data_IF_973872495858
#
_entry.id   IF_973872495858
#
_cell.length_a   1.000
_cell.length_b   1.000
_cell.length_c   1.000
_cell.angle_alpha   90.00
_cell.angle_beta   90.00
_cell.angle_gamma   90.00
#
_symmetry.space_group_name_H-M   'P 1'
#
loop_
_entity.id
_entity.type
_entity.pdbx_description
1 polymer ?
#
# COMPACT_ATOMS: atom_id res chain seq x y z
N UNK A 1 -15.43 57.40 45.17
CA UNK A 1 -14.85 56.77 44.13
C UNK A 1 -13.65 56.02 44.57
N UNK A 2 -14.24 54.81 44.10
CA UNK A 2 -13.47 53.45 45.00
C UNK A 2 -13.60 52.66 43.11
N UNK A 3 -12.37 52.69 42.77
CA UNK A 3 -12.41 51.20 41.67
C UNK A 3 -12.13 49.89 42.25
N UNK A 4 -13.05 49.34 42.28
CA UNK A 4 -12.61 47.67 42.68
C UNK A 4 -11.89 46.87 41.33
N UNK A 5 -11.06 46.75 41.32
CA UNK A 5 -9.97 46.17 40.56
C UNK A 5 -10.33 44.60 40.70
N UNK A 6 -11.07 43.96 39.82
CA UNK A 6 -11.20 42.40 39.52
C UNK A 6 -10.35 41.90 39.10
N UNK A 7 -9.56 41.38 39.50
CA UNK A 7 -8.43 40.35 38.90
C UNK A 7 -8.80 38.67 38.92
N UNK A 8 -8.95 38.75 37.66
CA UNK A 8 -9.10 37.79 37.07
C UNK A 8 -8.19 36.54 36.86
N UNK A 9 -8.46 35.78 37.78
CA UNK A 9 -7.67 34.39 38.01
C UNK A 9 -7.75 33.81 36.88
N UNK A 10 -7.04 33.73 35.63
CA UNK A 10 -7.04 32.49 34.77
C UNK A 10 -6.26 31.35 35.33
N UNK A 11 -7.00 30.38 35.68
CA UNK A 11 -6.89 29.18 35.67
C UNK A 11 -6.21 28.62 34.37
N UNK A 12 -4.85 28.35 34.62
CA UNK A 12 -4.82 27.27 33.29
C UNK A 12 -4.92 26.29 33.77
N UNK A 13 -6.13 25.48 32.71
CA UNK A 13 -6.00 24.18 32.97
C UNK A 13 -5.42 23.56 32.62
N UNK A 14 -4.17 22.95 33.60
CA UNK A 14 -3.60 21.13 32.99
C UNK A 14 -4.13 20.91 31.66
N UNK A 15 -3.86 20.49 30.10
CA UNK A 15 -4.69 19.94 29.53
C UNK A 15 -3.83 18.47 29.85
N UNK A 16 -4.93 17.76 30.41
CA UNK A 16 -4.85 16.25 30.75
C UNK A 16 -3.87 15.60 29.70
N UNK A 17 -2.89 14.64 29.70
CA UNK A 17 -2.72 13.87 28.48
C UNK A 17 -3.52 12.75 27.88
N UNK A 18 -3.86 13.05 26.48
CA UNK A 18 -5.05 12.00 26.03
C UNK A 18 -4.02 11.82 24.93
N UNK A 19 -4.06 10.78 25.02
CA UNK A 19 -3.62 9.22 23.86
C UNK A 19 -4.48 9.61 22.64
N UNK A 20 -4.21 9.78 21.38
CA UNK A 20 -5.04 10.10 20.19
C UNK A 20 -6.00 8.82 20.01
N UNK A 21 -6.94 9.49 19.13
CA UNK A 21 -7.76 7.91 19.11
C UNK A 21 -7.16 7.09 17.86
N UNK A 22 -6.11 7.47 16.84
CA UNK A 22 -5.72 6.39 15.92
C UNK A 22 -4.70 5.74 16.84
N UNK A 23 -4.36 5.84 17.51
CA UNK A 23 -3.53 5.57 18.49
C UNK A 23 -3.79 4.09 19.44
N UNK A 24 -4.94 4.53 19.60
CA UNK A 24 -5.89 3.39 20.44
C UNK A 24 -6.07 2.68 20.55
N UNK A 25 -6.34 1.54 20.95
CA UNK A 25 -6.05 -0.14 20.81
C UNK A 25 -5.33 -1.04 21.50
N UNK A 26 -5.45 -1.99 20.66
CA UNK A 26 -4.58 -3.38 21.18
C UNK A 26 -3.89 -3.74 19.90
N UNK A 27 -2.50 -3.63 20.58
CA UNK A 27 -1.06 -3.82 19.34
C UNK A 27 -0.40 -4.82 19.71
N UNK A 28 -0.12 -5.73 18.60
CA UNK A 28 1.00 -6.99 18.71
C UNK A 28 1.71 -6.64 18.55
N UNK A 29 3.28 -6.95 19.32
CA UNK A 29 4.25 -6.83 18.42
C UNK A 29 5.16 -8.08 18.86
N UNK A 30 6.53 -8.14 17.92
CA UNK A 30 7.30 -8.91 18.41
C UNK A 30 8.38 -8.38 19.24
N UNK A 31 9.11 -8.47 20.32
CA UNK A 31 10.05 -8.30 21.01
C UNK A 31 10.76 -9.09 21.61
N UNK A 32 12.14 -8.76 21.64
CA UNK A 32 13.27 -9.64 22.15
C UNK A 32 13.18 -11.55 22.14
N UNK A 33 12.12 -11.81 21.18
CA UNK A 33 11.88 -13.38 20.97
C UNK A 33 10.92 -13.22 21.77
N UNK A 34 9.88 -12.51 21.94
CA UNK A 34 8.56 -12.46 22.78
C UNK A 34 7.40 -11.79 22.03
N UNK A 35 6.33 -12.70 22.29
CA UNK A 35 5.47 -11.85 21.66
C UNK A 35 4.99 -11.11 23.02
N UNK A 36 4.48 -9.61 22.74
CA UNK A 36 4.26 -8.90 23.28
C UNK A 36 2.65 -7.56 23.00
N UNK A 37 1.74 -8.17 23.69
CA UNK A 37 0.75 -6.96 23.97
C UNK A 37 1.06 -5.88 24.51
N UNK A 38 0.72 -4.66 23.80
CA UNK A 38 0.09 -3.33 24.32
C UNK A 38 -0.67 -2.76 24.06
N UNK A 39 -1.70 -2.74 24.82
CA UNK A 39 -2.77 -2.11 24.74
C UNK A 39 -2.89 -0.64 25.06
N UNK A 40 -2.88 0.88 24.55
CA UNK A 40 -3.67 1.97 24.41
C UNK A 40 -4.89 2.43 25.02
N UNK A 41 -5.41 3.09 25.51
CA UNK A 41 -6.64 3.82 25.82
C UNK A 41 -6.30 5.27 26.29
N UNK A 42 -7.07 6.16 26.43
CA UNK A 42 -7.15 7.07 26.33
C UNK A 42 -5.58 7.81 27.29
N UNK A 43 -6.01 7.52 28.39
CA UNK A 43 -5.09 7.98 29.58
C UNK A 43 -3.72 7.00 29.59
N UNK A 44 -3.72 5.88 29.50
CA UNK A 44 -2.93 4.89 30.10
C UNK A 44 -2.03 3.91 28.78
N UNK A 45 -0.89 3.09 28.92
CA UNK A 45 -0.11 2.15 28.50
C UNK A 45 0.23 0.86 29.10
N UNK A 46 -0.02 -0.46 28.77
CA UNK A 46 0.02 -1.06 29.80
C UNK A 46 2.03 -1.76 29.53
N UNK A 47 1.85 -1.61 30.85
CA UNK A 47 3.62 -1.58 31.62
C UNK A 47 4.04 -0.83 31.45
N UNK A 48 3.23 0.65 31.10
CA UNK A 48 4.28 1.89 31.30
C UNK A 48 3.48 2.83 32.49
N UNK A 49 1.82 2.90 32.60
CA UNK A 49 1.26 3.63 33.25
C UNK A 49 0.62 4.83 32.74
N UNK A 50 0.35 5.77 33.53
CA UNK A 50 -0.42 6.67 32.89
C UNK A 50 0.02 7.69 31.91
N UNK A 51 -0.69 8.40 30.90
CA UNK A 51 -0.04 9.62 30.13
C UNK A 51 0.14 10.90 31.03
N UNK A 52 1.08 11.37 31.04
CA UNK A 52 1.41 12.80 31.92
C UNK A 52 1.79 13.53 30.97
N UNK A 53 2.49 13.55 29.59
CA UNK A 53 2.85 14.75 29.12
C UNK A 53 3.25 13.66 27.44
N UNK A 54 2.67 14.88 26.94
CA UNK A 54 3.07 14.33 25.01
C UNK A 54 3.25 15.51 24.30
N UNK A 55 4.04 15.34 23.39
CA UNK A 55 4.31 16.45 22.27
C UNK A 55 3.85 15.76 21.43
N UNK A 56 3.70 16.66 19.96
CA UNK A 56 3.16 15.89 18.82
C UNK A 56 3.64 16.46 17.90
N UNK A 57 4.29 16.04 16.84
CA UNK A 57 4.55 16.27 15.89
C UNK A 57 3.75 15.61 14.50
N UNK A 58 3.51 16.96 13.25
CA UNK A 58 2.75 16.70 11.97
C UNK A 58 1.64 15.61 12.37
N UNK A 59 0.85 15.47 13.58
CA UNK A 59 -0.27 14.53 13.67
C UNK A 59 0.72 12.94 13.29
N UNK A 60 1.50 12.74 12.72
CA UNK A 60 1.63 11.32 13.16
C UNK A 60 3.61 10.53 13.47
N UNK A 61 3.90 11.65 14.25
CA UNK A 61 4.98 11.17 15.62
C UNK A 61 4.47 12.07 17.04
N UNK A 62 4.69 11.08 17.63
CA UNK A 62 3.97 10.88 19.01
C UNK A 62 4.95 10.68 20.19
N UNK A 63 5.39 11.98 20.84
CA UNK A 63 6.33 11.65 21.82
C UNK A 63 5.74 11.39 23.60
N UNK A 64 5.00 9.97 24.23
CA UNK A 64 4.72 10.41 25.35
C UNK A 64 5.43 10.58 26.64
N UNK A 65 5.13 10.63 27.85
CA UNK A 65 5.69 10.56 29.20
C UNK A 65 4.25 9.85 29.92
N UNK A 66 5.10 8.62 29.86
CA UNK A 66 3.85 7.67 30.88
C UNK A 66 4.83 7.41 32.22
N UNK A 67 3.70 7.22 33.51
CA UNK A 67 3.79 7.25 34.89
C UNK A 67 3.50 6.12 35.44
N UNK A 68 4.45 5.34 35.68
CA UNK A 68 4.21 3.99 36.93
C UNK A 68 5.02 4.33 38.07
N UNK A 69 4.34 4.19 38.78
CA UNK A 69 4.26 4.01 40.51
C UNK A 69 5.87 4.16 40.87
N UNK A 70 6.66 3.57 40.28
CA UNK A 70 7.87 3.70 40.19
C UNK A 70 9.12 4.53 39.51
N UNK A 71 8.46 5.20 38.61
CA UNK A 71 9.80 5.72 37.49
C UNK A 71 8.45 6.19 36.34
N UNK A 72 9.65 6.91 35.46
CA UNK A 72 8.89 7.50 34.05
C UNK A 72 9.21 6.66 32.57
N UNK A 73 8.24 6.78 31.74
CA UNK A 73 9.01 6.01 30.59
C UNK A 73 8.62 7.08 29.18
N UNK A 74 9.57 7.25 28.16
CA UNK A 74 9.54 7.70 27.34
C UNK A 74 8.86 7.14 26.56
N UNK A 75 7.92 7.15 25.40
CA UNK A 75 7.38 6.38 24.33
C UNK A 75 7.47 7.32 23.15
N UNK A 76 8.41 6.96 22.23
CA UNK A 76 8.04 7.95 20.52
C UNK A 76 7.45 6.86 19.89
N UNK A 77 5.93 7.25 19.38
CA UNK A 77 5.12 6.33 18.71
C UNK A 77 5.18 7.27 17.46
N UNK A 78 5.73 6.18 16.19
CA UNK A 78 4.93 6.54 14.86
C UNK A 78 4.34 5.92 14.40
N UNK A 79 3.18 6.74 13.72
CA UNK A 79 1.60 6.61 12.96
C UNK A 79 2.47 6.16 11.53
N UNK A 80 2.03 4.85 10.74
CA UNK A 80 2.53 4.59 9.59
C UNK A 80 1.13 4.08 8.95
N UNK A 81 0.36 3.67 9.73
CA UNK A 81 -0.96 3.39 8.89
C UNK A 81 -1.90 3.71 10.39
N UNK A 82 -3.22 2.96 9.57
CA UNK A 82 -4.37 3.01 10.54
C UNK A 82 -4.31 1.47 11.51
N UNK A 83 -3.03 0.34 10.71
CA UNK A 83 -3.11 -0.94 11.79
C UNK A 83 -1.58 -0.88 11.79
N UNK A 84 -0.99 -0.19 11.66
CA UNK A 84 0.66 -0.18 11.89
C UNK A 84 1.05 1.05 12.60
N UNK A 85 1.68 0.43 13.40
CA UNK A 85 2.76 1.69 14.20
C UNK A 85 4.32 1.33 14.40
N UNK A 86 5.19 2.22 14.60
CA UNK A 86 6.17 1.95 15.55
C UNK A 86 7.29 2.69 16.34
N UNK A 87 7.53 2.20 17.21
CA UNK A 87 7.44 2.55 18.35
C UNK A 87 9.14 2.31 18.95
N UNK A 88 9.76 3.36 19.40
CA UNK A 88 10.93 3.66 20.03
C UNK A 88 10.72 3.97 21.65
N UNK A 89 11.49 3.16 22.92
CA UNK A 89 11.53 3.60 24.66
C UNK A 89 12.43 3.47 24.87
N UNK A 90 12.30 4.49 26.23
CA UNK A 90 13.83 4.31 27.22
C UNK A 90 13.13 3.13 28.38
N UNK A 91 13.95 2.54 28.77
CA UNK A 91 13.79 1.66 30.18
C UNK A 91 13.11 3.29 30.89
N UNK A 92 13.06 2.34 32.61
CA UNK A 92 12.71 3.35 33.50
C UNK A 92 13.55 4.32 34.02
N UNK A 93 12.95 5.82 34.10
CA UNK A 93 13.97 6.84 34.41
C UNK A 93 13.31 7.34 35.77
N UNK A 94 14.26 7.45 36.42
CA UNK A 94 13.91 8.43 37.82
C UNK A 94 14.27 9.44 37.80
N UNK A 95 13.39 10.60 38.50
CA UNK A 95 13.82 11.71 38.17
C UNK A 95 13.98 12.02 39.47
N UNK A 96 14.57 13.26 39.95
CA UNK A 96 15.04 13.49 41.51
C UNK A 96 13.68 14.23 41.91
N UNK A 97 13.17 14.34 42.87
CA UNK A 97 11.83 14.90 43.95
C UNK A 97 11.52 15.68 43.73
N UNK A 98 12.01 17.15 43.26
CA UNK A 98 11.23 18.50 42.76
C UNK A 98 11.81 18.60 41.46
N UNK A 99 12.24 17.50 40.32
CA UNK A 99 12.05 17.42 39.07
C UNK A 99 10.76 17.37 38.28
N UNK A 100 10.15 18.39 37.66
CA UNK A 100 9.14 18.06 36.32
C UNK A 100 9.15 17.43 35.77
N UNK A 101 8.36 16.03 35.60
CA UNK A 101 8.46 14.89 33.90
C UNK A 101 8.25 15.80 32.83
N UNK A 102 8.48 16.34 32.37
CA UNK A 102 8.25 17.14 31.02
C UNK A 102 9.53 16.08 29.92
N UNK A 103 8.77 16.45 28.61
CA UNK A 103 9.07 15.46 27.26
C UNK A 103 10.60 15.85 27.28
N UNK A 104 11.42 16.72 27.50
CA UNK A 104 12.72 17.15 27.44
C UNK A 104 13.80 16.03 27.91
N UNK A 105 13.27 16.12 29.17
CA UNK A 105 13.66 15.70 30.68
C UNK A 105 13.67 14.05 30.76
N UNK A 106 12.45 13.90 30.33
CA UNK A 106 12.07 12.17 30.63
C UNK A 106 12.85 11.35 29.29
N UNK A 107 12.65 12.13 28.07
CA UNK A 107 13.13 11.60 27.00
C UNK A 107 14.47 11.83 26.51
N UNK A 108 15.41 12.50 27.46
CA UNK A 108 16.75 12.99 26.84
C UNK A 108 17.59 11.66 26.32
N UNK A 109 17.33 10.40 27.11
CA UNK A 109 17.83 9.02 26.99
C UNK A 109 17.55 8.22 25.96
N UNK A 110 16.02 8.78 24.81
CA UNK A 110 16.12 8.00 23.72
C UNK A 110 17.04 8.00 22.60
N UNK A 111 17.21 6.90 22.60
CA UNK A 111 18.46 6.86 21.25
C UNK A 111 17.59 7.01 19.83
N UNK A 112 18.47 7.81 19.25
CA UNK A 112 17.24 8.07 17.93
C UNK A 112 18.02 7.07 16.85
N UNK A 113 18.88 6.36 17.03
CA UNK A 113 19.12 5.20 16.24
C UNK A 113 18.89 3.89 16.97
N UNK A 114 18.00 4.04 17.63
CA UNK A 114 16.94 2.58 18.08
C UNK A 114 16.35 1.85 17.16
N UNK A 115 16.54 0.97 17.24
CA UNK A 115 15.61 -0.11 16.08
C UNK A 115 14.36 0.41 16.47
N UNK A 116 13.46 0.65 15.72
CA UNK A 116 11.78 0.91 15.80
C UNK A 116 11.77 -0.59 15.86
N UNK A 117 10.47 -0.95 16.96
CA UNK A 117 9.82 -1.80 16.95
C UNK A 117 8.28 -1.98 16.46
N UNK A 118 8.12 -2.25 15.67
CA UNK A 118 6.98 -2.47 14.66
C UNK A 118 5.72 -3.09 15.33
N UNK A 119 4.36 -2.39 15.27
CA UNK A 119 3.30 -2.90 16.25
C UNK A 119 2.22 -2.99 15.25
N UNK A 120 2.01 -4.39 15.36
CA UNK A 120 -0.02 -4.52 14.75
C UNK A 120 -0.61 -4.12 14.88
N UNK A 121 -2.04 -3.81 14.38
CA UNK A 121 -3.19 -3.77 15.22
C UNK A 121 -3.83 -5.18 15.51
N UNK A 122 -4.36 -5.30 16.49
CA UNK A 122 -5.03 -6.68 16.78
C UNK A 122 -6.32 -6.92 16.02
N UNK A 123 -7.15 -5.85 16.00
CA UNK A 123 -8.69 -5.50 15.73
C UNK A 123 -7.82 -4.78 13.93
N UNK A 124 -7.04 -5.00 13.02
CA UNK A 124 -7.33 -4.28 11.78
C UNK A 124 -8.01 -4.10 11.04
N UNK A 125 -8.38 -2.96 10.33
CA UNK A 125 -9.32 -2.61 9.21
C UNK A 125 -8.38 -3.28 8.16
N UNK A 126 -8.92 -4.25 6.65
CA UNK A 126 -7.92 -4.52 5.84
C UNK A 126 -8.33 -3.33 4.97
N UNK A 127 -7.06 -2.73 4.67
CA UNK A 127 -7.23 -2.07 3.55
C UNK A 127 -7.14 -2.17 1.86
N UNK A 128 -7.14 -1.70 1.20
CA UNK A 128 -6.74 -1.90 -0.51
C UNK A 128 -4.86 -2.23 -0.80
N UNK A 129 -4.71 -3.28 -1.23
CA UNK A 129 -3.33 -3.88 -1.96
C UNK A 129 -3.07 -3.31 -2.83
N UNK A 130 -3.86 -2.16 -3.10
CA UNK A 130 -3.28 -1.41 -4.74
C UNK A 130 -1.43 -1.06 -4.69
N UNK A 131 -2.00 0.06 -3.47
CA UNK A 131 -0.93 0.82 -3.62
C UNK A 131 0.64 -0.33 -3.03
N UNK A 132 0.59 -1.29 -2.36
CA UNK A 132 1.71 -2.10 -1.79
C UNK A 132 1.77 -3.08 -2.89
N UNK A 133 0.95 -3.84 -3.78
CA UNK A 133 1.13 -4.90 -4.73
C UNK A 133 0.10 -4.96 -5.72
N UNK A 134 -0.44 -4.86 -6.73
CA UNK A 134 -1.28 -5.18 -7.79
C UNK A 134 -0.43 -5.48 -9.05
N UNK A 135 -1.20 -6.87 -9.27
CA UNK A 135 -0.98 -7.30 -10.11
C UNK A 135 -0.62 -8.89 -10.06
N UNK A 136 -0.19 -9.89 -11.01
CA UNK A 136 -0.15 -11.33 -10.93
C UNK A 136 1.24 -11.28 -11.58
N UNK A 137 2.11 -12.44 -10.71
CA UNK A 137 3.34 -12.13 -10.60
C UNK A 137 3.81 -13.83 -10.67
N UNK A 138 5.03 -14.55 -11.79
CA UNK A 138 5.48 -15.37 -11.53
C UNK A 138 6.60 -15.00 -10.17
N UNK A 139 7.51 -16.25 -9.49
CA UNK A 139 8.01 -16.04 -8.49
C UNK A 139 9.19 -16.92 -8.68
N UNK A 140 10.45 -16.40 -8.54
CA UNK A 140 11.56 -17.60 -7.47
C UNK A 140 11.46 -16.91 -6.70
N UNK A 141 11.94 -17.83 -5.42
CA UNK A 141 12.42 -17.86 -3.88
C UNK A 141 13.36 -18.26 -3.45
N UNK A 142 13.63 -17.41 -2.35
CA UNK A 142 14.99 -18.12 -1.66
C UNK A 142 14.69 -18.11 -0.28
N UNK A 143 14.64 -18.52 0.68
CA UNK A 143 14.84 -19.02 2.24
C UNK A 143 16.34 -19.17 2.78
N UNK A 144 16.68 -18.15 3.40
CA UNK A 144 18.09 -18.55 4.03
C UNK A 144 18.42 -18.94 5.14
N UNK A 145 17.21 -19.43 6.15
CA UNK A 145 17.22 -20.27 7.22
C UNK A 145 16.73 -21.60 6.65
N UNK A 146 15.83 -21.93 5.59
CA UNK A 146 15.33 -23.04 5.27
C UNK A 146 16.18 -23.77 3.88
N UNK A 147 17.03 -23.48 3.08
CA UNK A 147 17.77 -23.68 1.81
C UNK A 147 18.50 -23.31 1.15
N UNK A 148 19.31 -23.97 0.52
CA UNK A 148 20.40 -22.85 -0.50
C UNK A 148 20.38 -22.80 -1.64
N UNK A 149 20.33 -21.78 -2.07
CA UNK A 149 20.00 -21.45 -3.45
C UNK A 149 18.84 -20.87 -3.62
N UNK A 150 18.18 -20.55 -5.12
CA UNK A 150 17.06 -20.15 -5.51
C UNK A 150 15.87 -21.15 -6.27
N UNK A 151 14.63 -21.37 -5.58
CA UNK A 151 13.64 -22.17 -5.60
C UNK A 151 12.69 -21.07 -7.12
N UNK A 152 13.13 -21.83 -8.37
CA UNK A 152 12.51 -21.15 -9.11
C UNK A 152 11.68 -22.39 -10.33
N UNK A 153 10.37 -22.41 -9.76
CA UNK A 153 9.03 -23.31 -10.24
C UNK A 153 8.03 -22.18 -10.60
N UNK A 154 7.60 -22.78 -12.08
CA UNK A 154 6.76 -21.95 -12.93
C UNK A 154 5.13 -21.90 -12.47
N UNK A 155 4.71 -22.57 -11.61
CA UNK A 155 3.11 -22.23 -11.33
C UNK A 155 3.22 -21.83 -10.15
N UNK A 156 4.38 -21.37 -9.41
CA UNK A 156 4.81 -20.47 -8.06
C UNK A 156 4.33 -19.17 -8.31
N UNK A 157 3.03 -18.33 -8.42
CA UNK A 157 2.51 -17.16 -8.37
C UNK A 157 2.21 -16.20 -7.24
N UNK A 158 2.21 -15.00 -7.47
CA UNK A 158 1.58 -13.94 -6.70
C UNK A 158 0.51 -13.55 -7.02
N UNK A 159 -0.72 -13.33 -6.44
CA UNK A 159 -1.96 -12.90 -7.15
C UNK A 159 -2.62 -11.85 -6.58
N UNK A 160 -2.39 -10.88 -6.90
CA UNK A 160 -3.04 -9.17 -6.03
C UNK A 160 -3.65 -8.59 -7.29
N UNK A 161 -4.92 -8.84 -7.31
CA UNK A 161 -6.35 -8.73 -8.17
C UNK A 161 -7.17 -7.61 -7.55
N UNK A 162 -7.71 -6.84 -8.26
CA UNK A 162 -8.71 -6.69 -7.72
C UNK A 162 -9.85 -7.38 -8.29
N UNK A 163 -11.22 -7.63 -7.16
CA UNK A 163 -12.26 -8.42 -7.48
C UNK A 163 -12.99 -8.13 -7.51
N UNK A 164 -13.81 -7.89 -8.75
CA UNK A 164 -15.13 -7.54 -9.25
C UNK A 164 -15.94 -7.17 -8.40
N UNK A 165 -15.91 -6.62 -7.92
CA UNK A 165 -16.99 -5.63 -6.65
C UNK A 165 -18.44 -5.23 -7.58
N UNK A 166 -19.35 -4.48 -6.73
CA UNK A 166 -20.38 -3.97 -7.50
C UNK A 166 -20.25 -2.65 -7.27
N UNK A 167 -20.41 -2.22 -8.66
CA UNK A 167 -20.09 -0.51 -8.88
C UNK A 167 -19.50 0.35 -7.78
N UNK A 168 -19.69 0.18 -6.48
CA UNK A 168 -19.86 0.80 -5.64
C UNK A 168 -18.62 0.50 -4.08
N UNK A 169 -18.31 -1.15 -4.49
CA UNK A 169 -17.46 -1.66 -3.62
C UNK A 169 -15.97 -2.41 -4.09
N UNK A 170 -15.36 -1.79 -4.89
CA UNK A 170 -14.02 -2.45 -5.55
C UNK A 170 -13.16 -3.05 -3.76
N UNK A 171 -13.33 -4.51 -3.82
CA UNK A 171 -12.90 -5.57 -2.36
C UNK A 171 -11.51 -5.54 -2.93
N UNK A 172 -10.25 -4.97 -3.15
CA UNK A 172 -8.76 -5.20 -3.43
C UNK A 172 -7.76 -4.89 -2.13
N UNK A 173 -8.90 -6.26 -0.88
CA UNK A 173 -8.12 -5.81 0.52
C UNK A 173 -7.15 -7.14 0.45
N UNK A 174 -7.21 -8.16 -0.18
CA UNK A 174 -6.54 -9.72 -0.15
C UNK A 174 -5.58 -9.70 -1.23
N UNK A 175 -4.60 -10.52 -1.00
CA UNK A 175 -4.11 -11.35 -2.14
C UNK A 175 -3.33 -12.78 -1.76
N UNK A 176 -3.38 -13.21 -2.64
CA UNK A 176 -2.30 -14.76 -2.53
C UNK A 176 -1.38 -14.94 -2.61
N UNK A 177 -0.33 -15.72 -2.12
CA UNK A 177 0.78 -16.47 -2.75
C UNK A 177 0.59 -17.73 -2.62
N UNK A 178 0.92 -18.38 -3.77
CA UNK A 178 1.10 -20.01 -3.93
C UNK A 178 2.41 -20.17 -4.17
N UNK A 179 2.92 -20.92 -2.86
CA UNK A 179 4.23 -21.74 -3.09
C UNK A 179 4.42 -22.63 -3.52
N UNK A 180 5.48 -23.41 -4.31
CA UNK A 180 5.53 -24.20 -5.06
C UNK A 180 7.01 -24.98 -4.48
N UNK A 181 7.00 -26.42 -4.49
CA UNK A 181 8.44 -26.86 -4.14
C UNK A 181 9.07 -27.04 -5.52
N UNK A 182 10.42 -27.40 -5.47
CA UNK A 182 11.46 -27.16 -6.48
C UNK A 182 12.15 -28.73 -6.79
N UNK A 183 11.77 -29.30 -7.89
CA UNK A 183 12.64 -30.87 -7.92
C UNK A 183 14.05 -30.77 -7.46
N UNK A 184 14.65 -31.80 -6.57
CA UNK A 184 16.00 -31.78 -5.91
C UNK A 184 16.06 -30.82 -4.77
N UNK A 185 15.21 -30.11 -4.28
CA UNK A 185 15.82 -28.69 -3.49
C UNK A 185 14.75 -29.34 -1.87
N UNK A 186 15.38 -29.52 -1.59
CA UNK A 186 14.71 -30.03 -0.38
C UNK A 186 14.40 -28.81 1.18
N UNK A 187 13.41 -28.55 1.95
CA UNK A 187 13.03 -27.17 2.32
C UNK A 187 12.15 -26.56 1.46
N UNK A 188 12.11 -26.62 0.05
CA UNK A 188 11.03 -26.08 -0.43
C UNK A 188 9.83 -26.78 -0.37
N UNK A 189 8.38 -25.99 -0.31
CA UNK A 189 6.82 -26.60 -0.31
C UNK A 189 6.61 -25.86 -1.50
N UNK A 190 5.00 -27.19 -0.86
CA UNK A 190 3.88 -26.43 -1.78
C UNK A 190 2.84 -25.97 -0.63
N UNK A 191 2.26 -24.80 -1.16
CA UNK A 191 1.54 -24.16 -0.08
C UNK A 191 0.41 -22.81 -0.53
N UNK A 192 -0.63 -22.49 -0.17
CA UNK A 192 -1.19 -21.13 -0.45
C UNK A 192 -1.56 -20.47 0.99
N UNK A 193 -1.08 -19.25 0.84
CA UNK A 193 -0.76 -17.69 1.93
C UNK A 193 -1.95 -16.92 1.16
N UNK A 194 -2.95 -16.63 2.06
CA UNK A 194 -3.80 -15.57 1.77
C UNK A 194 -3.30 -14.50 2.84
N UNK A 195 -3.53 -13.13 2.38
CA UNK A 195 -2.93 -12.29 3.00
C UNK A 195 -3.60 -11.10 3.23
N UNK A 196 -4.19 -10.29 4.21
CA UNK A 196 -5.13 -8.94 3.97
C UNK A 196 -4.07 -8.03 4.09
N UNK A 197 -4.60 -6.91 3.37
CA UNK A 197 -3.36 -5.61 3.54
C UNK A 197 -3.60 -4.97 4.42
N UNK A 198 -2.52 -4.88 5.62
CA UNK A 198 -2.49 -3.63 6.48
C UNK A 198 -2.21 -2.44 5.89
N UNK A 199 -1.72 -1.87 5.47
CA UNK A 199 -1.14 -1.01 4.52
C UNK A 199 0.77 -0.36 4.06
N UNK A 200 0.89 0.47 4.09
CA UNK A 200 2.13 0.18 2.90
C UNK A 200 2.40 1.65 3.34
N UNK A 201 4.08 1.85 3.83
CA UNK A 201 4.66 3.45 3.76
C UNK A 201 5.82 3.63 3.46
N UNK A 202 6.54 4.67 2.86
CA UNK A 202 7.87 4.83 2.16
C UNK A 202 8.91 5.26 3.57
N UNK A 203 10.33 4.56 3.46
CA UNK A 203 11.52 5.10 4.18
C UNK A 203 12.37 5.29 3.04
N UNK A 204 12.58 6.75 2.84
CA UNK A 204 13.80 7.16 1.23
C UNK A 204 13.25 6.09 0.28
N UNK A 205 14.18 5.34 -0.11
CA UNK A 205 13.79 5.09 -1.49
C UNK A 205 12.99 3.10 -1.36
N UNK A 206 12.93 2.55 -0.04
CA UNK A 206 12.19 1.64 0.37
C UNK A 206 10.82 1.47 0.49
N UNK A 207 10.05 0.71 -0.31
CA UNK A 207 8.50 0.86 0.12
C UNK A 207 8.40 -0.55 0.77
N UNK A 208 7.87 -0.29 2.04
CA UNK A 208 7.04 -1.50 3.22
C UNK A 208 5.82 -1.33 3.32
N UNK A 209 5.48 -2.74 3.05
CA UNK A 209 4.15 -3.16 3.42
C UNK A 209 3.79 -4.25 4.42
N UNK A 210 2.74 -4.01 5.02
CA UNK A 210 2.36 -4.92 5.77
C UNK A 210 1.12 -5.62 5.84
N UNK A 211 1.24 -6.69 6.21
CA UNK A 211 -0.15 -8.14 5.25
C UNK A 211 -0.42 -9.00 7.11
N UNK A 212 -1.31 -9.28 7.08
CA UNK A 212 -1.70 -10.27 7.87
C UNK A 212 -2.23 -11.17 7.55
N UNK A 213 -1.74 -12.63 7.54
CA UNK A 213 -2.35 -14.36 7.09
C UNK A 213 -3.59 -14.42 7.36
N UNK A 214 -4.37 -14.54 6.97
CA UNK A 214 -5.46 -14.88 7.17
C UNK A 214 -6.12 -16.39 7.85
N UNK A 215 -4.62 -17.09 7.73
CA UNK A 215 -5.27 -19.08 8.33
C UNK A 215 -4.22 -18.97 9.38
N UNK A 216 -3.75 -17.70 9.92
CA UNK A 216 -2.97 -18.68 10.69
C UNK A 216 -3.48 -17.77 12.03
N UNK A 217 -3.18 -18.47 12.76
CA UNK A 217 -3.26 -17.92 14.43
C UNK A 217 -2.54 -17.63 15.24
N UNK A 218 -1.19 -18.10 15.62
CA UNK A 218 -0.06 -17.74 15.65
C UNK A 218 0.19 -16.48 15.45
N UNK A 219 0.54 -15.55 16.16
CA UNK A 219 0.49 -13.91 16.00
C UNK A 219 2.06 -13.52 15.52
N UNK A 220 3.10 -14.25 15.80
CA UNK A 220 4.45 -13.79 15.62
C UNK A 220 4.43 -14.58 13.90
N UNK A 221 3.42 -15.72 13.91
CA UNK A 221 3.45 -16.02 12.12
C UNK A 221 2.18 -15.60 11.62
N UNK A 222 1.77 -14.54 12.28
CA UNK A 222 0.15 -14.39 11.38
C UNK A 222 0.90 -12.95 10.44
N UNK A 223 1.63 -11.90 11.82
CA UNK A 223 1.50 -10.69 10.40
C UNK A 223 3.47 -10.72 9.93
N UNK A 224 3.43 -10.33 8.61
CA UNK A 224 4.35 -9.85 7.59
C UNK A 224 4.58 -8.88 7.13
N UNK A 225 6.01 -8.00 6.72
CA UNK A 225 6.40 -7.32 6.16
C UNK A 225 6.91 -7.58 4.94
N UNK A 226 7.05 -6.78 3.93
CA UNK A 226 7.36 -6.72 2.64
C UNK A 226 8.14 -5.25 2.12
N UNK A 227 9.14 -5.72 1.59
CA UNK A 227 10.12 -4.66 1.27
C UNK A 227 10.04 -4.74 -0.04
N UNK A 228 9.85 -3.77 -0.77
CA UNK A 228 10.51 -3.44 -2.03
C UNK A 228 11.44 -2.18 -2.25
N UNK A 229 12.52 -2.29 -3.46
CA UNK A 229 13.30 -0.86 -3.18
C UNK A 229 12.53 -0.35 -4.15
N UNK A 230 12.46 0.76 -4.47
CA UNK A 230 11.98 1.54 -5.77
C UNK A 230 12.79 1.51 -6.80
N UNK A 231 13.93 1.80 -6.66
CA UNK A 231 14.78 1.22 -7.79
C UNK A 231 14.72 -0.13 -8.81
N UNK A 232 14.80 -0.91 -7.86
CA UNK A 232 14.73 -2.27 -7.92
C UNK A 232 13.38 -2.95 -7.50
N UNK A 233 12.62 -3.04 -8.41
CA UNK A 233 11.15 -3.66 -8.27
C UNK A 233 10.85 -5.30 -8.87
N UNK A 234 11.78 -5.71 -9.24
CA UNK A 234 11.83 -7.11 -9.64
C UNK A 234 12.49 -8.43 -8.23
N UNK A 235 12.45 -7.68 -7.08
CA UNK A 235 12.58 -8.06 -6.13
C UNK A 235 11.67 -7.94 -5.18
N UNK A 236 11.40 -8.42 -4.06
CA UNK A 236 11.06 -8.28 -2.68
C UNK A 236 11.55 -8.96 -1.65
N UNK A 237 11.53 -8.79 -0.80
CA UNK A 237 11.78 -8.49 0.98
C UNK A 237 11.12 -9.42 1.76
N UNK A 238 10.98 -10.44 2.56
CA UNK A 238 9.87 -10.94 3.01
C UNK A 238 10.46 -11.46 4.29
N UNK A 239 9.62 -10.05 5.33
CA UNK A 239 10.02 -11.21 7.04
C UNK A 239 9.59 -12.87 7.26
N UNK A 240 10.06 -13.03 8.42
CA UNK A 240 9.87 -14.20 8.71
C UNK A 240 9.15 -14.74 10.20
N UNK A 241 8.98 -13.25 10.84
CA UNK A 241 8.33 -12.25 12.01
C UNK A 241 7.95 -11.44 11.94
N UNK A 242 6.96 -10.99 12.53
CA UNK A 242 6.64 -10.03 13.21
C UNK A 242 7.24 -8.67 13.34
N UNK A 243 8.32 -8.53 12.04
CA UNK A 243 9.36 -7.27 12.77
C UNK A 243 9.67 -6.97 11.32
N UNK A 244 8.96 -5.77 10.82
CA UNK A 244 9.34 -5.08 9.92
C UNK A 244 11.10 -4.53 9.89
N UNK A 245 11.45 -3.70 11.08
CA UNK A 245 12.87 -3.50 11.06
C UNK A 245 13.88 -4.36 10.97
N UNK A 246 13.81 -5.83 10.64
CA UNK A 246 14.74 -6.82 10.03
C UNK A 246 14.81 -6.56 8.65
N UNK A 247 14.14 -6.42 7.69
CA UNK A 247 14.18 -5.83 6.67
C UNK A 247 14.83 -4.68 6.43
N UNK A 248 16.13 -4.56 6.10
CA UNK A 248 17.21 -3.66 5.91
C UNK A 248 17.35 -3.50 4.68
N UNK A 249 17.66 -4.72 3.44
CA UNK A 249 17.62 -4.56 1.80
C UNK A 249 16.73 -5.74 1.49
N UNK A 250 16.40 -5.69 0.32
CA UNK A 250 16.02 -6.88 -0.03
C UNK A 250 16.67 -8.32 -0.33
N UNK A 251 18.10 -7.61 -0.93
CA UNK A 251 18.90 -8.98 -0.85
C UNK A 251 19.62 -9.90 0.09
N UNK A 252 19.68 -8.79 1.71
CA UNK A 252 19.73 -9.16 3.12
C UNK A 252 18.47 -9.79 3.75
N UNK A 253 17.64 -10.03 3.27
CA UNK A 253 15.99 -10.12 3.34
C UNK A 253 15.64 -11.70 4.25
N UNK A 254 15.37 -12.39 4.86
CA UNK A 254 15.34 -13.49 5.68
C UNK A 254 14.45 -14.41 4.02
N UNK A 255 13.51 -13.76 3.25
CA UNK A 255 13.32 -14.44 2.38
C UNK A 255 13.46 -13.07 1.41
N UNK A 256 13.76 -13.95 0.11
CA UNK A 256 13.64 -13.05 -1.38
C UNK A 256 12.74 -13.63 -2.48
N UNK A 257 11.86 -12.76 -2.96
CA UNK A 257 11.08 -13.04 -4.10
C UNK A 257 12.01 -12.53 -5.52
N UNK A 258 11.98 -13.26 -6.18
CA UNK A 258 12.37 -12.41 -7.73
C UNK A 258 11.14 -12.88 -8.86
N UNK A 259 10.65 -11.57 -9.05
CA UNK A 259 9.38 -11.63 -9.71
C UNK A 259 9.36 -11.13 -11.31
N UNK A 260 8.47 -12.04 -11.87
CA UNK A 260 8.46 -11.51 -13.35
C UNK A 260 6.81 -11.38 -13.39
N UNK A 261 6.35 -10.14 -14.40
CA UNK A 261 4.83 -10.22 -14.42
C UNK A 261 5.11 -11.25 -15.11
N UNK A 262 3.15 -11.95 -15.43
CA UNK A 262 2.89 -12.69 -16.11
C UNK A 262 1.69 -11.61 -16.98
N UNK A 263 2.06 -11.81 -18.24
CA UNK A 263 1.42 -11.53 -19.09
C UNK A 263 -0.50 -11.68 -19.05
N UNK A 264 -1.10 -10.99 -19.02
CA UNK A 264 -2.31 -11.15 -18.96
C UNK A 264 -3.03 -11.70 -20.47
N UNK A 265 -4.14 -12.45 -20.04
CA UNK A 265 -4.85 -13.72 -21.09
C UNK A 265 -4.80 -12.48 -22.39
N UNK A 266 -4.30 -13.50 -23.36
CA UNK A 266 -4.71 -13.22 -25.43
C UNK A 266 -6.26 -13.01 -24.84
N UNK A 267 -7.03 -11.68 -24.78
CA UNK A 267 -8.02 -11.10 -26.00
C UNK A 267 -8.51 -11.27 -27.97
N UNK A 268 -8.88 -12.17 -27.97
CA UNK A 268 -8.77 -11.67 -29.50
C UNK A 268 -9.87 -10.64 -29.75
N UNK A 269 -9.70 -9.96 -30.92
CA UNK A 269 -9.94 -8.60 -31.43
C UNK A 269 -11.59 -9.32 -32.00
N UNK A 270 -12.84 -8.99 -31.95
CA UNK A 270 -14.00 -8.66 -32.13
C UNK A 270 -14.60 -7.28 -33.60
N UNK A 271 -12.94 -6.39 -33.34
CA UNK A 271 -13.76 -5.31 -34.21
C UNK A 271 -12.28 -4.78 -34.87
N UNK A 272 -12.64 -3.44 -35.89
CA UNK A 272 -11.21 -2.52 -36.66
C UNK A 272 -11.26 -1.84 -36.09
N UNK A 273 -10.21 -0.91 -35.58
CA UNK A 273 -10.21 0.64 -35.76
C UNK A 273 -9.80 1.34 -37.47
N UNK A 274 -10.37 2.25 -37.13
CA UNK A 274 -9.99 3.56 -38.62
C UNK A 274 -8.87 3.04 -38.91
N UNK A 275 -9.04 2.83 -40.32
CA UNK A 275 -6.88 3.09 -40.77
C UNK A 275 -6.93 4.17 -40.57
N UNK A 276 -7.60 5.07 -40.59
CA UNK A 276 -6.73 6.68 -40.15
C UNK A 276 -6.28 7.06 -38.69
N UNK A 277 -6.52 5.94 -38.29
CA UNK A 277 -5.94 6.18 -36.48
C UNK A 277 -4.50 5.51 -36.76
N UNK A 278 -4.25 4.45 -37.31
CA UNK A 278 -2.77 3.57 -37.63
C UNK A 278 -1.75 4.88 -37.81
N UNK A 279 -1.03 4.33 -36.71
CA UNK A 279 0.05 5.30 -36.37
C UNK A 279 0.77 5.79 -34.85
N UNK A 280 1.86 6.05 -34.60
CA UNK A 280 2.15 6.75 -33.50
C UNK A 280 1.51 8.38 -33.61
N UNK A 281 1.36 8.36 -31.86
CA UNK A 281 0.47 9.41 -31.36
C UNK A 281 1.28 9.85 -30.04
N UNK A 282 0.86 11.20 -29.64
CA UNK A 282 1.07 11.71 -28.47
C UNK A 282 -0.61 12.02 -27.34
N UNK A 283 -0.24 11.31 -26.47
CA UNK A 283 -2.26 11.45 -25.22
C UNK A 283 -1.07 12.57 -24.58
N UNK A 284 -2.18 13.70 -24.70
CA UNK A 284 -2.03 14.94 -23.84
C UNK A 284 -2.71 15.19 -22.67
N UNK A 285 -3.50 13.81 -22.65
CA UNK A 285 -4.40 13.69 -21.74
C UNK A 285 -4.11 13.34 -20.23
N UNK A 286 -2.72 12.25 -20.64
CA UNK A 286 -1.80 11.68 -19.52
C UNK A 286 -0.51 11.69 -19.37
N UNK A 287 0.29 13.14 -19.37
CA UNK A 287 1.75 13.18 -18.98
C UNK A 287 2.19 12.22 -20.36
N UNK A 288 2.06 12.80 -21.51
CA UNK A 288 2.23 12.77 -22.96
C UNK A 288 2.97 11.08 -23.00
N UNK A 289 2.01 10.06 -22.63
CA UNK A 289 1.57 9.10 -23.10
C UNK A 289 2.17 8.83 -24.81
N UNK A 290 3.17 8.12 -24.50
CA UNK A 290 3.38 7.09 -26.46
C UNK A 290 2.12 6.26 -26.78
N UNK A 291 1.26 6.73 -27.83
CA UNK A 291 0.25 6.01 -28.24
C UNK A 291 0.45 5.44 -29.38
N UNK A 292 0.74 4.10 -29.31
CA UNK A 292 1.01 3.12 -30.95
C UNK A 292 -1.06 2.56 -31.33
N UNK A 293 -1.07 3.01 -32.28
CA UNK A 293 -2.69 2.54 -32.54
C UNK A 293 -2.18 1.35 -34.13
N UNK A 294 -2.97 0.18 -34.14
CA UNK A 294 -2.97 -0.59 -35.14
C UNK A 294 -4.80 -0.78 -35.82
N UNK A 295 -4.87 -1.54 -36.51
CA UNK A 295 -6.21 -2.31 -37.27
C UNK A 295 -7.16 -2.57 -35.77
N UNK A 296 -6.24 -2.87 -34.81
CA UNK A 296 -7.05 -4.01 -33.54
C UNK A 296 -6.85 -3.54 -32.35
N UNK A 297 -5.71 -2.82 -32.37
CA UNK A 297 -5.23 -2.55 -30.71
C UNK A 297 -5.00 -1.10 -30.95
N UNK A 298 -5.20 -0.51 -29.86
CA UNK A 298 -4.02 0.63 -28.71
C UNK A 298 -2.97 0.48 -27.48
N UNK A 299 -1.85 1.01 -28.13
CA UNK A 299 -1.08 0.50 -26.87
C UNK A 299 -0.61 1.96 -26.66
N UNK A 300 -0.83 2.09 -25.26
CA UNK A 300 -0.58 3.32 -24.50
C UNK A 300 0.20 3.11 -23.60
N UNK A 301 1.56 3.63 -23.65
CA UNK A 301 2.66 3.56 -23.07
C UNK A 301 3.45 4.96 -22.24
N UNK A 302 3.14 4.94 -21.36
CA UNK A 302 3.56 5.79 -20.23
C UNK A 302 4.92 6.17 -19.71
N UNK A 303 5.64 6.86 -18.73
CA UNK A 303 6.98 6.80 -18.46
C UNK A 303 6.80 7.48 -17.23
N UNK A 304 6.66 6.94 -16.37
CA UNK A 304 6.85 7.80 -14.82
C UNK A 304 7.97 8.15 -14.69
N UNK A 305 9.36 7.86 -15.17
CA UNK A 305 10.94 7.79 -14.52
C UNK A 305 11.51 7.29 -16.20
N UNK A 306 12.84 7.97 -16.58
CA UNK A 306 13.60 7.59 -17.60
C UNK A 306 14.31 6.32 -17.64
N UNK A 307 14.09 5.33 -16.53
CA UNK A 307 14.33 3.92 -17.10
C UNK A 307 13.18 3.28 -16.96
N UNK A 308 12.01 3.33 -16.84
CA UNK A 308 10.50 2.96 -16.77
C UNK A 308 9.44 3.23 -17.97
N UNK A 309 8.84 2.44 -18.01
CA UNK A 309 7.35 2.67 -18.61
C UNK A 309 6.49 1.20 -17.89
N UNK A 310 5.27 2.06 -17.93
CA UNK A 310 4.10 0.63 -17.88
C UNK A 310 3.18 1.36 -19.41
N UNK A 311 3.14 -0.47 -19.62
CA UNK A 311 2.48 -0.13 -21.46
C UNK A 311 0.59 -0.57 -20.80
N UNK A 312 -0.33 -0.16 -21.34
CA UNK A 312 -1.52 -0.54 -20.95
C UNK A 312 -2.47 -1.04 -23.06
N UNK A 313 -2.82 -1.77 -23.11
CA UNK A 313 -3.22 -2.74 -24.15
C UNK A 313 -4.73 -2.73 -24.37
N UNK A 314 -5.19 -2.27 -25.15
CA UNK A 314 -6.34 -1.57 -25.25
C UNK A 314 -6.47 -2.52 -26.63
N UNK A 315 -8.08 -3.68 -26.64
CA UNK A 315 -8.19 -4.59 -28.19
C UNK A 315 -9.42 -4.77 -28.36
N UNK A 316 -9.92 -4.49 -29.83
CA UNK A 316 -11.14 -4.15 -30.30
C UNK A 316 -12.34 -4.89 -29.68
N UNK A 317 -13.10 -4.84 -28.97
CA UNK A 317 -14.29 -6.27 -29.27
C UNK A 317 -15.35 -5.78 -29.84
N UNK A 318 -15.71 -4.96 -29.32
CA UNK A 318 -17.53 -4.48 -30.60
C UNK A 318 -17.36 -2.82 -31.04
N UNK A 319 -18.16 -2.91 -31.51
CA UNK A 319 -18.14 -1.06 -32.33
C UNK A 319 -19.55 -1.02 -33.27
N UNK A 320 -19.60 -0.15 -32.52
CA UNK A 320 -20.81 0.56 -32.72
C UNK A 320 -21.18 2.34 -32.95
N UNK A 321 -21.06 2.73 -34.60
CA UNK A 321 -21.23 4.15 -34.50
C UNK A 321 -20.00 4.37 -34.27
N UNK A 322 -19.78 6.22 -34.03
CA UNK A 322 -18.21 6.09 -33.01
C UNK A 322 -17.51 5.51 -32.04
N UNK A 323 -18.37 4.53 -31.44
CA UNK A 323 -18.25 4.01 -29.56
C UNK A 323 -17.58 2.60 -30.39
N UNK A 324 -16.63 2.59 -29.42
CA UNK A 324 -15.93 1.20 -28.99
C UNK A 324 -15.32 0.78 -27.91
N UNK A 325 -16.11 -0.38 -27.50
CA UNK A 325 -16.06 -1.22 -26.93
C UNK A 325 -14.17 -1.73 -27.04
N UNK A 326 -13.71 -1.25 -26.20
CA UNK A 326 -12.56 -2.07 -25.72
C UNK A 326 -12.16 -2.62 -24.64
N UNK A 327 -11.37 -3.95 -24.85
CA UNK A 327 -10.62 -4.66 -23.98
C UNK A 327 -9.31 -4.45 -23.29
N UNK A 328 -9.53 -3.50 -21.85
CA UNK A 328 -8.69 -3.04 -21.17
C UNK A 328 -7.54 -3.69 -20.76
N UNK A 329 -6.73 -4.21 -21.29
CA UNK A 329 -5.01 -5.24 -20.70
C UNK A 329 -4.21 -4.51 -19.79
N UNK A 330 -3.75 -4.32 -18.67
CA UNK A 330 -2.55 -3.92 -18.10
C UNK A 330 -1.37 -4.90 -18.12
N UNK A 331 -0.30 -4.35 -18.12
CA UNK A 331 1.16 -5.21 -18.48
C UNK A 331 0.81 -6.39 -17.20
N UNK A 332 0.36 -5.80 -15.73
CA UNK A 332 0.25 -6.54 -14.67
C UNK A 332 -0.44 -7.83 -14.30
N UNK A 333 -1.27 -8.11 -15.66
CA UNK A 333 -1.94 -9.53 -15.64
C UNK A 333 -3.35 -9.02 -14.64
N UNK A 334 -3.97 -8.62 -14.08
CA UNK A 334 -4.92 -8.69 -12.76
C UNK A 334 -6.05 -8.74 -13.17
N UNK A 335 -6.12 -7.82 -14.49
CA UNK A 335 -8.05 -7.24 -14.54
C UNK A 335 -7.97 -7.31 -16.47
N UNK A 336 -8.81 -7.89 -16.59
CA UNK A 336 -9.73 -7.54 -18.01
C UNK A 336 -10.81 -6.74 -17.58
N UNK A 337 -10.46 -5.01 -18.38
CA UNK A 337 -11.89 -4.37 -17.87
C UNK A 337 -12.57 -4.36 -19.64
N UNK A 338 -13.64 -3.37 -19.61
CA UNK A 338 -14.05 -2.98 -20.67
C UNK A 338 -13.89 -1.64 -20.46
N UNK A 339 -13.38 -0.65 -21.44
CA UNK A 339 -13.44 0.81 -21.35
C UNK A 339 -14.33 0.78 -22.76
N UNK A 340 -15.25 1.58 -22.52
CA UNK A 340 -15.79 2.65 -24.17
C UNK A 340 -14.77 3.85 -24.43
N UNK A 341 -14.33 3.74 -25.51
CA UNK A 341 -14.02 4.63 -26.12
C UNK A 341 -15.04 5.37 -27.48
N UNK A 342 -14.96 6.82 -27.15
CA UNK A 342 -15.76 7.70 -28.33
C UNK A 342 -15.05 8.22 -28.93
N UNK A 343 -14.83 8.36 -30.41
CA UNK A 343 -13.67 8.81 -31.29
C UNK A 343 -14.83 9.81 -32.47
N UNK A 344 -14.24 11.14 -32.01
CA UNK A 344 -15.13 11.92 -33.14
C UNK A 344 -14.06 12.41 -34.36
N UNK A 345 -14.25 11.53 -35.61
CA UNK A 345 -13.70 12.48 -36.81
C UNK A 345 -13.29 13.74 -37.12
N UNK A 346 -12.31 14.79 -37.12
CA UNK A 346 -11.84 15.53 -36.80
C UNK A 346 -11.08 16.43 -38.72
N UNK A 347 -9.59 15.63 -38.17
CA UNK A 347 -9.13 16.53 -39.39
C UNK A 347 -7.70 15.10 -39.26
N UNK A 348 -6.99 15.73 -40.44
CA UNK A 348 -5.44 14.91 -40.98
C UNK A 348 -4.44 14.51 -39.72
N UNK A 349 -4.25 14.98 -38.81
CA UNK A 349 -3.23 14.46 -37.52
C UNK A 349 -3.82 14.56 -35.91
N UNK A 350 -4.82 15.07 -35.94
CA UNK A 350 -5.60 15.11 -34.62
C UNK A 350 -6.53 14.05 -34.62
N UNK A 351 -6.61 12.96 -33.23
CA UNK A 351 -8.04 12.31 -33.25
C UNK A 351 -8.14 12.42 -31.51
N UNK A 352 -9.79 13.21 -32.14
CA UNK A 352 -10.69 13.69 -30.63
C UNK A 352 -11.19 11.88 -30.21
N UNK A 353 -10.70 11.96 -28.57
CA UNK A 353 -11.70 10.97 -28.49
C UNK A 353 -12.18 11.18 -26.61
N UNK A 354 -13.37 10.32 -26.14
CA UNK A 354 -13.59 10.32 -25.12
C UNK A 354 -13.64 8.96 -24.53
N UNK A 355 -13.13 8.78 -23.31
CA UNK A 355 -12.71 7.61 -22.39
C UNK A 355 -13.85 7.43 -21.79
N UNK A 356 -15.18 6.08 -21.64
CA UNK A 356 -15.76 6.03 -20.35
C UNK A 356 -14.99 5.43 -18.84
N UNK A 357 -15.68 5.24 -18.02
CA UNK A 357 -15.12 4.25 -16.85
C UNK A 357 -14.59 3.00 -16.99
N UNK A 358 -13.85 2.59 -17.08
CA UNK A 358 -13.81 0.75 -17.14
C UNK A 358 -14.29 0.17 -16.18
N UNK A 359 -15.01 -1.15 -16.90
CA UNK A 359 -16.30 -1.62 -16.11
C UNK A 359 -15.61 -3.39 -16.34
N UNK A 360 -16.58 -3.73 -15.51
CA UNK A 360 -15.41 -5.58 -15.64
C UNK A 360 -16.41 -6.28 -16.26
N UNK A 361 -18.03 -6.02 -16.90
CA UNK A 361 -19.09 -6.36 -17.72
C UNK A 361 -18.52 -6.32 -18.75
N UNK A 362 -18.89 -7.42 -19.76
CA UNK A 362 -18.60 -7.72 -21.57
C UNK A 362 -19.89 -7.35 -22.13
N UNK A 363 -20.71 -5.70 -21.68
CA UNK A 363 -21.63 -5.52 -22.08
C UNK A 363 -21.52 -4.53 -22.87
N UNK A 364 -21.76 -4.46 -24.54
CA UNK A 364 -21.61 -3.23 -24.92
C UNK A 364 -22.12 -1.91 -24.22
N UNK A 365 -23.80 -2.17 -24.27
CA UNK A 365 -24.41 -1.52 -23.99
C UNK A 365 -24.59 -0.68 -22.53
N UNK A 366 -24.05 -1.48 -21.65
CA UNK A 366 -23.68 -1.48 -20.36
C UNK A 366 -22.07 0.01 -19.98
N UNK A 367 -21.22 -1.16 -20.91
CA UNK A 367 -19.61 0.03 -20.79
C UNK A 367 -19.70 1.04 -21.81
N UNK A 368 -20.72 1.37 -22.91
CA UNK A 368 -20.59 2.10 -24.07
C UNK A 368 -21.58 2.94 -23.22
N UNK A 369 -22.85 3.02 -22.62
CA UNK A 369 -23.64 4.02 -21.83
C UNK A 369 -23.02 5.49 -22.04
N UNK A 370 -23.67 6.20 -22.38
CA UNK A 370 -23.50 7.30 -22.04
C UNK A 370 -23.17 8.37 -20.82
N UNK A 371 -23.62 7.39 -19.40
CA UNK A 371 -23.57 7.66 -18.24
C UNK A 371 -21.90 7.29 -18.03
N UNK A 372 -21.40 6.56 -18.51
CA UNK A 372 -20.33 6.26 -18.25
C UNK A 372 -18.68 7.15 -18.32
N UNK A 373 -19.28 8.37 -19.21
CA UNK A 373 -18.25 9.46 -19.19
C UNK A 373 -18.74 10.53 -18.42
N UNK A 374 -17.77 10.48 -17.79
CA UNK A 374 -17.98 11.66 -16.68
C UNK A 374 -17.95 13.08 -17.40
N UNK A 375 -19.28 13.53 -17.12
CA UNK A 375 -19.66 14.67 -17.93
C UNK A 375 -19.37 15.65 -16.80
N UNK A 376 -18.55 16.48 -17.15
CA UNK A 376 -18.36 18.03 -16.42
C UNK A 376 -19.35 18.70 -17.46
N UNK A 377 -19.73 19.81 -16.62
CA UNK A 377 -20.64 21.01 -17.32
C UNK A 377 -20.55 21.22 -19.13
N UNK A 378 -19.34 21.21 -19.15
CA UNK A 378 -19.16 20.72 -20.83
C UNK A 378 -18.51 19.97 -21.44
N UNK A 379 -18.58 19.23 -22.65
CA UNK A 379 -18.21 17.98 -23.13
C UNK A 379 -16.86 18.53 -23.21
N UNK A 380 -15.87 17.73 -22.16
CA UNK A 380 -14.59 17.38 -23.01
C UNK A 380 -14.11 16.86 -23.76
N UNK A 381 -13.08 16.56 -24.97
CA UNK A 381 -12.20 16.08 -25.35
C UNK A 381 -11.12 15.52 -24.89
N UNK A 382 -10.52 14.15 -25.25
CA UNK A 382 -9.12 14.39 -25.04
C UNK A 382 -8.79 13.94 -26.58
N UNK A 383 -7.35 14.24 -26.43
CA UNK A 383 -6.52 14.73 -28.17
C UNK A 383 -5.33 13.35 -28.41
N UNK A 384 -5.34 12.65 -28.46
CA UNK A 384 -4.21 11.92 -30.04
C UNK A 384 -3.86 13.00 -30.38
N UNK A 385 -2.24 13.66 -30.20
CA UNK A 385 -1.46 14.63 -31.56
C UNK A 385 -0.22 13.57 -32.10
#
# INVERSE_FOLDING_TARGET
LFILLCGCTFTLTNADCSIPVIIRGSWFSWENGRNTLTELNAETMTRRGRCINVEEENHVNYTFVFQDPKCYYCVKLLVRTVNVLEKTETGCVNLANNEEPTVERVCKKLNPDQQLITLFSENYVPVNCRSSLEGVWQFAYQNRFRFTGECNNPDAQIRSCQTAGTQFLITNQKFNITYKKCPGMTGTFDGVVEYSCLGDWFVDKNHFFAVANTKESRKDEKYRCFLKNRDDDLYIGVSITAECNMLKTVEKSPERLRITPVKSEVVEAGCRLPQNFSGDWINTANIDADIFINETHIIETWYPDEGRYRRTIYVCREQRDTRYMMARLTVDGCQKDYVCFDFVPQHHNVIRYRRGVAVINDDFHTVCSWVQFKNKEDWKYDLFL
#
